data_IF_678900594321
#
_entry.id   IF_678900594321
#
_cell.length_a   1.000
_cell.length_b   1.000
_cell.length_c   1.000
_cell.angle_alpha   90.00
_cell.angle_beta   90.00
_cell.angle_gamma   90.00
#
_symmetry.space_group_name_H-M   'P 1'
#
loop_
_entity.id
_entity.type
_entity.pdbx_description
1 polymer ?
#
# COMPACT_ATOMS: atom_id res chain seq x y z
N UNK A 1 0.07 9.78 -34.80
CA UNK A 1 0.71 8.27 -35.46
C UNK A 1 0.54 7.33 -34.32
N UNK A 2 -0.38 6.52 -34.00
CA UNK A 2 -0.88 5.65 -32.84
C UNK A 2 -0.49 3.98 -32.98
N UNK A 3 0.89 4.05 -32.30
CA UNK A 3 1.51 2.29 -32.11
C UNK A 3 0.92 1.63 -31.06
N UNK A 4 0.16 0.53 -32.03
CA UNK A 4 0.02 -1.29 -31.77
C UNK A 4 0.01 -1.59 -30.58
N UNK A 5 -1.47 -1.50 -30.23
CA UNK A 5 -1.94 -2.73 -29.49
C UNK A 5 -1.17 -4.22 -29.92
N UNK A 6 0.07 -4.55 -29.63
CA UNK A 6 0.50 -5.98 -29.88
C UNK A 6 0.89 -6.67 -28.97
N UNK A 7 0.81 -6.94 -27.93
CA UNK A 7 1.48 -7.45 -26.36
C UNK A 7 0.29 -8.62 -25.94
N UNK A 8 -0.25 -8.58 -26.54
CA UNK A 8 -1.40 -9.56 -25.95
C UNK A 8 -0.86 -11.34 -25.57
N UNK A 9 -0.65 -11.91 -26.36
CA UNK A 9 -0.63 -13.36 -25.99
C UNK A 9 0.72 -13.79 -24.98
N UNK A 10 2.11 -13.49 -24.92
CA UNK A 10 3.22 -13.42 -23.82
C UNK A 10 2.61 -13.37 -22.06
N UNK A 11 1.14 -12.50 -22.07
CA UNK A 11 0.85 -12.04 -20.65
C UNK A 11 -0.14 -13.17 -20.09
N UNK A 12 -1.05 -13.68 -21.12
CA UNK A 12 -1.64 -14.68 -20.13
C UNK A 12 -1.32 -15.11 -19.81
N UNK A 13 0.59 -16.19 -19.76
CA UNK A 13 0.58 -16.95 -18.54
C UNK A 13 1.17 -16.65 -17.27
N UNK A 14 1.55 -15.40 -16.63
CA UNK A 14 1.82 -14.36 -15.79
C UNK A 14 0.78 -13.85 -15.15
N UNK A 15 -0.36 -13.62 -15.21
CA UNK A 15 -1.45 -12.64 -14.38
C UNK A 15 -1.06 -11.21 -14.69
N UNK A 16 -2.39 -10.58 -15.03
CA UNK A 16 -2.62 -9.02 -14.91
C UNK A 16 -1.45 -8.60 -16.04
N UNK A 17 -1.88 -7.28 -16.35
CA UNK A 17 -1.64 -6.73 -17.06
C UNK A 17 -0.37 -5.46 -17.13
N UNK A 18 0.43 -5.28 -18.36
CA UNK A 18 1.74 -4.02 -18.13
C UNK A 18 0.87 -2.69 -17.49
N UNK A 19 1.86 -3.13 -16.02
CA UNK A 19 0.99 -1.72 -15.49
C UNK A 19 2.28 -0.28 -15.53
N UNK A 20 2.39 0.72 -16.14
CA UNK A 20 2.45 1.73 -16.22
C UNK A 20 3.40 2.60 -15.00
N UNK A 21 3.07 1.89 -13.92
CA UNK A 21 3.58 2.71 -12.80
C UNK A 21 3.79 2.34 -11.63
N UNK A 22 4.37 2.56 -10.38
CA UNK A 22 4.14 1.65 -8.87
C UNK A 22 2.73 1.52 -8.38
N UNK A 23 2.35 0.43 -8.96
CA UNK A 23 1.01 0.31 -8.08
C UNK A 23 1.07 0.45 -6.33
N UNK A 24 -0.12 0.81 -5.75
CA UNK A 24 0.07 0.42 -4.42
C UNK A 24 -1.56 0.48 -3.58
N UNK A 25 -1.51 -0.65 -3.49
CA UNK A 25 -2.76 -1.44 -3.58
C UNK A 25 -3.74 -0.91 -2.11
N UNK A 26 -4.88 -0.52 -2.16
CA UNK A 26 -5.65 -0.20 -1.36
C UNK A 26 -7.19 -0.74 -1.26
N UNK A 27 -7.77 -0.95 -0.51
CA UNK A 27 -9.24 -1.81 -1.02
C UNK A 27 -10.46 -0.66 -0.43
N UNK A 28 -11.35 -0.57 -0.90
CA UNK A 28 -12.60 -0.13 -0.20
C UNK A 28 -13.75 -1.38 -0.75
N UNK A 29 -14.56 -1.16 0.58
CA UNK A 29 -15.45 -2.37 0.71
C UNK A 29 -15.25 -3.66 0.05
N UNK A 30 -13.80 -3.88 0.41
CA UNK A 30 -13.43 -5.22 0.09
C UNK A 30 -13.19 -5.42 -1.19
N UNK A 31 -13.05 -4.38 -2.19
CA UNK A 31 -12.46 -4.15 -3.33
C UNK A 31 -11.15 -3.32 -3.69
N UNK A 32 -9.96 -4.58 -3.90
CA UNK A 32 -8.82 -3.85 -4.43
C UNK A 32 -8.35 -2.39 -5.39
N UNK A 33 -7.96 -1.88 -4.97
CA UNK A 33 -7.95 -0.83 -6.36
C UNK A 33 -5.64 0.17 -5.96
N UNK A 34 -5.72 0.62 -7.01
CA UNK A 34 -4.38 0.82 -7.23
C UNK A 34 -4.92 2.79 -6.52
N UNK A 35 -3.84 2.88 -5.78
CA UNK A 35 -3.72 4.40 -4.69
C UNK A 35 -3.42 5.00 -6.27
N UNK A 36 -2.19 5.01 -6.76
CA UNK A 36 -1.69 5.94 -7.97
C UNK A 36 -2.43 6.01 -8.78
N UNK A 37 -3.08 5.44 -9.67
CA UNK A 37 -4.51 5.45 -10.58
C UNK A 37 -5.43 5.73 -10.08
N UNK A 38 -6.16 5.60 -8.31
CA UNK A 38 -7.16 6.53 -8.46
C UNK A 38 -7.01 8.11 -7.91
N UNK A 39 -6.06 8.55 -7.54
CA UNK A 39 -5.66 10.09 -7.47
C UNK A 39 -4.78 10.60 -8.30
N UNK A 40 -4.83 9.97 -9.72
CA UNK A 40 -4.03 10.51 -10.55
C UNK A 40 -5.20 11.80 -11.79
N UNK A 41 -6.56 11.80 -11.37
CA UNK A 41 -7.14 13.32 -11.79
C UNK A 41 -6.94 14.13 -11.05
N UNK A 42 -6.42 13.88 -9.07
CA UNK A 42 -6.27 15.15 -8.31
C UNK A 42 -5.12 15.67 -8.93
N UNK A 43 -4.14 14.72 -9.13
CA UNK A 43 -2.58 14.69 -9.86
C UNK A 43 -2.45 15.80 -10.92
N UNK A 44 -3.36 15.78 -11.92
CA UNK A 44 -3.67 16.16 -13.25
C UNK A 44 -4.10 17.86 -12.85
N UNK A 45 -5.02 17.29 -12.24
CA UNK A 45 -5.65 19.34 -11.92
C UNK A 45 -4.74 19.94 -11.23
N UNK A 46 -3.53 19.76 -10.62
CA UNK A 46 -2.50 20.28 -10.21
C UNK A 46 -3.39 21.04 -8.82
N UNK A 47 -3.91 20.53 -8.05
CA UNK A 47 -5.04 21.07 -6.83
C UNK A 47 -3.84 20.59 -5.44
N UNK A 48 -2.95 20.59 -5.81
CA UNK A 48 -1.24 20.20 -4.76
C UNK A 48 -1.68 20.86 -3.61
N UNK A 49 -1.98 22.18 -3.43
CA UNK A 49 -1.70 23.00 -2.52
C UNK A 49 -3.29 22.68 -1.25
N UNK A 50 -4.46 22.16 -2.07
CA UNK A 50 -6.06 22.41 -1.56
C UNK A 50 -5.80 21.52 -0.27
N UNK A 51 -4.62 20.29 -0.27
CA UNK A 51 -4.85 19.64 0.18
C UNK A 51 -4.08 19.69 2.04
N UNK A 52 -4.36 20.97 2.28
CA UNK A 52 -3.77 21.42 3.94
C UNK A 52 -2.40 22.61 3.72
N UNK A 53 -2.07 23.62 4.60
CA UNK A 53 -0.76 23.86 4.57
C UNK A 53 0.24 23.70 5.69
N UNK A 54 -0.09 22.14 5.59
CA UNK A 54 1.02 21.17 7.09
C UNK A 54 1.60 19.83 6.27
N UNK A 55 2.93 19.41 6.95
CA UNK A 55 3.02 18.48 5.57
C UNK A 55 3.36 17.42 5.25
N UNK A 56 2.33 16.82 5.85
CA UNK A 56 2.01 15.47 5.84
C UNK A 56 1.27 14.78 4.40
N UNK A 57 0.59 15.88 4.10
CA UNK A 57 -0.23 15.69 2.46
C UNK A 57 0.26 16.12 1.37
N UNK A 58 0.78 17.22 1.85
CA UNK A 58 1.97 17.75 0.58
C UNK A 58 3.14 16.12 -0.08
N UNK A 59 3.70 15.67 1.50
CA UNK A 59 4.40 14.56 1.01
C UNK A 59 3.75 13.32 0.55
N UNK A 60 2.48 13.89 1.06
CA UNK A 60 1.92 12.08 0.53
C UNK A 60 1.16 12.57 -1.24
N UNK A 61 0.99 13.98 -1.94
CA UNK A 61 1.20 13.54 -3.45
C UNK A 61 2.26 14.17 -3.42
N UNK A 62 3.22 14.72 -3.24
CA UNK A 62 4.86 14.19 -4.08
C UNK A 62 5.25 13.00 -4.08
N UNK A 63 4.80 12.17 -3.08
CA UNK A 63 5.18 9.98 -2.87
C UNK A 63 4.46 9.74 -4.15
N UNK A 64 2.73 9.95 -4.46
CA UNK A 64 2.28 9.71 -5.32
C UNK A 64 2.63 9.83 -6.52
N UNK A 65 3.27 11.03 -7.19
CA UNK A 65 3.67 11.49 -8.11
C UNK A 65 5.47 10.85 -8.62
N UNK A 66 6.18 10.70 -7.20
CA UNK A 66 7.10 9.77 -8.18
C UNK A 66 7.01 8.46 -7.74
N UNK A 67 6.00 8.10 -7.40
CA UNK A 67 5.45 6.38 -8.07
C UNK A 67 5.12 6.28 -9.07
N UNK A 68 4.61 7.31 -9.58
CA UNK A 68 3.82 7.53 -10.62
C UNK A 68 5.32 7.54 -11.74
N UNK A 69 5.76 8.40 -11.78
CA UNK A 69 7.28 8.90 -12.12
C UNK A 69 8.39 7.71 -12.19
N UNK A 70 8.07 6.65 -11.34
CA UNK A 70 9.13 5.44 -11.31
C UNK A 70 8.51 4.74 -12.87
N UNK A 71 9.67 4.14 -13.05
CA UNK A 71 9.65 2.62 -14.28
C UNK A 71 8.68 1.92 -13.60
N UNK A 72 7.66 1.49 -14.74
CA UNK A 72 6.61 0.44 -14.28
C UNK A 72 7.28 -0.65 -13.69
N UNK A 73 6.69 -1.37 -12.31
CA UNK A 73 6.89 -2.30 -10.98
C UNK A 73 5.45 -2.59 -10.59
N UNK A 74 4.96 -3.70 -10.82
CA UNK A 74 3.86 -4.25 -9.71
C UNK A 74 4.49 -4.08 -8.52
N UNK A 75 3.96 -4.10 -7.23
CA UNK A 75 4.30 -4.04 -6.13
C UNK A 75 2.83 -4.85 -5.26
N UNK A 76 3.14 -5.78 -4.82
CA UNK A 76 2.17 -7.42 -4.52
C UNK A 76 1.94 -8.00 -5.56
N UNK A 77 0.53 -8.88 -5.14
CA UNK A 77 -0.11 -9.80 -6.15
C UNK A 77 -1.57 -9.45 -6.12
N UNK A 78 -2.01 -7.98 -5.65
CA UNK A 78 -3.50 -7.91 -5.62
C UNK A 78 -4.02 -8.27 -6.70
N UNK A 79 -5.19 -8.65 -6.79
CA UNK A 79 -6.48 -8.36 -7.71
C UNK A 79 -7.49 -7.17 -8.03
N UNK A 80 -6.51 -6.12 -8.23
CA UNK A 80 -6.92 -5.40 -8.59
C UNK A 80 -7.94 -5.01 -9.25
N UNK A 81 -9.24 -4.59 -9.12
CA UNK A 81 -10.03 -4.16 -9.83
C UNK A 81 -10.40 -2.51 -10.63
N UNK A 82 -10.81 -2.30 -11.92
CA UNK A 82 -10.65 -1.12 -12.55
C UNK A 82 -11.68 0.01 -11.11
N UNK A 83 -11.14 1.32 -11.63
CA UNK A 83 -11.06 2.24 -10.34
C UNK A 83 -12.54 2.74 -10.18
N UNK A 84 -13.28 2.31 -10.79
CA UNK A 84 -15.11 2.64 -10.53
C UNK A 84 -15.69 2.43 -8.88
N UNK A 85 -14.76 1.86 -7.70
CA UNK A 85 -15.15 1.74 -6.81
C UNK A 85 -15.56 3.05 -5.66
N UNK A 86 -14.71 4.25 -6.24
CA UNK A 86 -14.75 5.49 -5.12
C UNK A 86 -14.53 6.36 -6.36
N UNK A 87 -14.83 7.73 -5.90
CA UNK A 87 -14.31 9.09 -6.37
C UNK A 87 -12.87 9.06 -6.33
N UNK A 88 -12.08 10.06 -7.05
CA UNK A 88 -11.45 10.89 -5.90
C UNK A 88 -11.31 11.85 -4.89
N UNK A 89 -12.38 12.74 -5.11
CA UNK A 89 -13.07 13.45 -4.65
C UNK A 89 -13.62 12.58 -3.05
N UNK A 90 -14.25 11.40 -3.58
CA UNK A 90 -15.15 10.87 -2.76
C UNK A 90 -13.66 10.07 -1.18
N UNK A 91 -12.40 9.76 -1.90
CA UNK A 91 -11.26 9.59 -1.46
C UNK A 91 -10.73 10.23 -0.62
N UNK A 92 -10.58 11.54 -0.90
CA UNK A 92 -10.12 12.93 -0.53
C UNK A 92 -11.02 13.52 0.53
N UNK A 93 -12.23 13.24 0.74
CA UNK A 93 -13.30 13.96 1.67
C UNK A 93 -13.02 12.39 3.02
N UNK A 94 -12.75 11.23 2.36
CA UNK A 94 -12.41 10.41 3.23
C UNK A 94 -11.08 10.35 4.68
N UNK A 95 -10.01 10.96 3.48
CA UNK A 95 -8.70 10.96 4.29
C UNK A 95 -8.85 12.30 5.11
N UNK A 96 -9.61 13.92 5.09
CA UNK A 96 -9.40 14.48 5.94
C UNK A 96 -11.28 14.63 6.49
N UNK A 97 -11.81 13.40 6.73
CA UNK A 97 -12.64 12.95 7.74
C UNK A 97 -11.94 12.82 9.11
N UNK A 98 -11.35 11.81 8.27
CA UNK A 98 -10.47 10.70 9.12
C UNK A 98 -9.42 10.80 9.17
N UNK A 99 -8.80 11.14 10.02
CA UNK A 99 -7.08 11.09 10.57
C UNK A 99 -6.11 9.21 10.57
N UNK A 100 -6.74 8.39 10.88
CA UNK A 100 -6.53 7.38 10.17
C UNK A 100 -6.17 6.70 8.66
N UNK A 101 -7.61 7.05 7.99
CA UNK A 101 -7.47 7.11 7.17
C UNK A 101 -5.94 7.78 5.97
N UNK A 102 -6.05 9.03 6.66
CA UNK A 102 -4.83 9.79 6.20
C UNK A 102 -3.54 9.30 6.53
N UNK A 103 -3.22 8.70 7.68
CA UNK A 103 -1.82 8.54 7.87
C UNK A 103 -1.94 6.90 7.32
N UNK A 104 -2.66 6.00 6.81
CA UNK A 104 -2.58 4.77 6.40
C UNK A 104 -2.49 4.83 5.27
N UNK A 105 -2.69 5.65 4.69
CA UNK A 105 -2.89 5.96 2.57
C UNK A 105 -1.27 6.72 2.99
N UNK A 106 -1.07 7.65 3.69
CA UNK A 106 0.62 8.37 3.73
C UNK A 106 1.46 7.37 3.74
N UNK A 107 1.26 5.87 4.64
CA UNK A 107 2.01 4.70 5.09
C UNK A 107 2.56 4.04 3.86
N UNK A 108 1.08 3.59 3.36
CA UNK A 108 1.55 3.13 2.32
C UNK A 108 1.64 3.35 1.10
N UNK A 109 2.16 4.54 0.93
CA UNK A 109 3.60 5.20 0.06
C UNK A 109 4.43 5.74 0.30
N UNK A 110 4.44 5.79 1.74
CA UNK A 110 5.95 6.16 2.53
C UNK A 110 6.57 4.80 2.39
N UNK A 111 6.43 2.86 2.77
CA UNK A 111 7.18 2.26 2.76
C UNK A 111 7.22 1.69 1.27
N UNK A 112 6.75 1.86 0.60
CA UNK A 112 7.07 1.75 -1.18
C UNK A 112 8.39 2.67 -1.32
N UNK A 113 8.57 4.31 -0.97
CA UNK A 113 9.51 5.02 -1.36
C UNK A 113 10.23 4.79 -0.70
N UNK A 114 10.59 4.46 0.63
CA UNK A 114 11.44 4.14 1.37
C UNK A 114 12.21 2.82 1.19
N UNK A 115 11.62 1.92 0.98
CA UNK A 115 12.12 0.54 0.11
C UNK A 115 12.48 0.87 -1.02
N UNK A 116 12.50 1.82 -2.01
CA UNK A 116 12.34 2.30 -3.39
C UNK A 116 14.04 2.69 -3.40
N UNK A 117 13.59 4.00 -2.47
CA UNK A 117 14.87 4.92 -2.63
C UNK A 117 16.33 4.76 -2.56
N UNK A 118 16.98 3.76 -1.49
CA UNK A 118 17.93 3.09 -1.14
C UNK A 118 18.48 1.97 -2.73
N UNK A 119 17.56 1.40 -3.14
CA UNK A 119 17.46 0.63 -4.63
C UNK A 119 18.14 1.74 -5.77
N UNK A 120 17.26 2.49 -5.65
CA UNK A 120 17.63 3.56 -6.60
C UNK A 120 18.63 3.94 -6.65
N UNK A 121 19.25 4.79 -5.46
CA UNK A 121 20.44 5.17 -5.25
C UNK A 121 21.62 4.51 -5.43
N UNK A 122 21.48 3.25 -5.23
CA UNK A 122 23.09 2.07 -5.45
C UNK A 122 22.58 1.90 -7.07
N UNK A 123 21.83 1.60 -7.39
CA UNK A 123 21.56 0.98 -9.09
C UNK A 123 21.10 1.72 -9.91
N UNK A 124 21.08 2.81 -9.89
CA UNK A 124 20.31 3.81 -10.70
C UNK A 124 20.32 3.46 -11.88
N UNK A 125 21.11 3.08 -13.13
CA UNK A 125 20.69 2.73 -14.30
C UNK A 125 20.25 1.20 -14.28
N UNK A 126 20.47 0.02 -13.80
CA UNK A 126 19.80 -0.57 -13.26
C UNK A 126 18.38 -1.11 -13.17
N UNK A 127 17.76 0.16 -12.17
CA UNK A 127 16.33 0.62 -11.95
C UNK A 127 15.93 1.65 -13.00
N UNK A 128 16.67 1.52 -13.93
CA UNK A 128 15.93 2.94 -15.61
C UNK A 128 15.55 4.38 -15.10
N UNK A 129 16.08 4.97 -13.63
CA UNK A 129 16.01 6.11 -12.93
C UNK A 129 16.84 6.66 -13.49
N UNK A 130 16.36 7.76 -13.44
CA UNK A 130 17.16 9.01 -14.21
C UNK A 130 17.85 9.91 -12.77
N UNK A 131 18.75 10.59 -13.23
CA UNK A 131 19.54 11.91 -12.12
C UNK A 131 18.41 12.65 -11.54
N UNK A 132 17.32 13.13 -11.88
CA UNK A 132 16.24 13.81 -11.32
C UNK A 132 15.34 13.69 -10.72
N UNK A 133 15.18 12.37 -11.55
CA UNK A 133 13.92 11.12 -10.32
C UNK A 133 14.37 11.10 -9.04
N UNK A 134 16.21 10.49 -9.26
CA UNK A 134 16.85 10.04 -8.34
C UNK A 134 17.19 10.85 -6.93
N UNK A 135 16.95 11.89 -7.61
CA UNK A 135 16.99 13.65 -6.65
C UNK A 135 15.85 13.72 -5.62
N UNK A 136 14.89 13.73 -6.99
CA UNK A 136 13.40 14.16 -5.87
C UNK A 136 13.18 13.53 -5.00
N UNK A 137 13.81 11.45 -5.03
CA UNK A 137 13.05 10.57 -4.19
C UNK A 137 13.67 10.64 -3.14
N UNK A 138 15.64 10.92 -3.12
CA UNK A 138 16.21 11.52 -1.74
C UNK A 138 15.71 12.45 -1.23
N UNK A 139 15.21 13.90 -1.83
CA UNK A 139 14.79 14.64 -1.17
C UNK A 139 13.45 14.82 -0.21
N UNK A 140 12.69 14.01 -0.81
CA UNK A 140 11.45 13.12 -0.13
C UNK A 140 11.75 13.24 1.01
N UNK A 141 12.48 11.83 0.74
CA UNK A 141 12.51 10.74 1.77
C UNK A 141 13.27 11.88 2.84
N UNK A 142 14.22 12.38 2.66
CA UNK A 142 15.31 13.83 3.39
C UNK A 142 13.77 14.45 4.29
N UNK A 143 12.50 14.85 3.21
CA UNK A 143 11.94 15.58 4.28
C UNK A 143 10.81 14.63 4.74
N UNK A 144 10.41 13.62 4.18
CA UNK A 144 9.26 12.51 5.67
C UNK A 144 10.16 12.34 7.06
N UNK A 145 11.51 12.35 6.85
CA UNK A 145 12.58 11.55 8.04
C UNK A 145 12.79 12.80 8.89
N UNK A 146 12.27 13.99 8.72
CA UNK A 146 12.38 15.46 9.50
C UNK A 146 10.88 15.48 9.83
N UNK A 147 9.75 15.68 9.08
CA UNK A 147 7.91 15.53 9.32
C UNK A 147 7.77 14.80 10.25
N UNK A 148 8.76 13.46 10.20
CA UNK A 148 8.31 12.21 11.33
C UNK A 148 9.86 12.27 11.84
N UNK A 149 9.59 12.25 13.05
CA UNK A 149 10.25 12.32 14.53
C UNK A 149 11.16 11.30 14.16
N UNK A 150 12.93 10.93 14.00
CA UNK A 150 13.52 10.13 14.08
C UNK A 150 13.37 8.99 14.70
N UNK A 151 12.77 7.90 14.23
CA UNK A 151 12.50 6.59 14.71
C UNK A 151 10.96 6.40 14.93
N UNK A 152 10.25 7.34 14.53
CA UNK A 152 8.57 6.99 14.81
C UNK A 152 8.20 5.85 13.34
N UNK A 153 9.13 6.21 12.06
CA UNK A 153 8.44 5.50 11.40
C UNK A 153 9.72 4.13 11.29
N UNK A 154 9.10 2.69 10.86
CA UNK A 154 10.03 1.54 11.08
C UNK A 154 10.33 1.73 9.31
N UNK A 155 11.45 2.00 9.30
CA UNK A 155 12.28 2.07 7.73
C UNK A 155 12.81 0.36 7.87
N UNK A 156 11.85 -0.17 7.11
CA UNK A 156 12.34 -1.61 6.54
C UNK A 156 13.65 -1.30 5.58
N UNK A 157 14.68 -1.53 5.95
CA UNK A 157 15.54 -1.33 4.38
C UNK A 157 15.11 -2.59 4.01
N UNK A 158 15.73 -2.54 2.96
CA UNK A 158 15.50 -3.56 1.25
C UNK A 158 16.46 -4.57 1.78
N UNK A 159 16.21 -5.60 2.22
CA UNK A 159 17.29 -6.70 3.04
C UNK A 159 17.47 -7.50 1.93
N UNK A 160 17.45 -7.02 0.31
CA UNK A 160 17.85 -8.18 -0.58
C UNK A 160 19.11 -7.40 -2.07
N UNK A 161 19.59 -8.63 -1.97
CA UNK A 161 20.78 -8.15 -3.07
C UNK A 161 20.21 -8.11 -4.18
N UNK A 162 19.09 -7.39 -4.34
CA UNK A 162 18.25 -6.69 -5.81
C UNK A 162 18.81 -5.51 -6.10
N UNK A 163 19.07 -5.81 -7.49
CA UNK A 163 19.67 -4.83 -7.93
C UNK A 163 18.77 -3.62 -9.14
N UNK A 164 17.39 -4.22 -9.53
CA UNK A 164 16.30 -4.15 -10.61
C UNK A 164 15.35 -3.73 -9.55
N UNK A 165 14.38 -2.63 -9.86
CA UNK A 165 13.68 -2.42 -9.36
C UNK A 165 12.21 -3.52 -9.67
N UNK A 166 12.41 -3.90 -10.84
CA UNK A 166 10.63 -4.96 -10.81
C UNK A 166 11.42 -6.39 -10.28
N UNK A 167 12.70 -6.88 -9.70
CA UNK A 167 13.26 -7.45 -9.50
C UNK A 167 12.61 -7.59 -7.70
N UNK A 168 11.89 -6.38 -6.85
CA UNK A 168 11.56 -6.16 -5.61
C UNK A 168 10.89 -7.04 -5.16
N UNK A 169 10.57 -7.63 -4.50
CA UNK A 169 9.44 -8.11 -3.51
C UNK A 169 9.07 -7.65 -2.37
N UNK A 170 7.57 -7.59 -1.88
CA UNK A 170 6.95 -7.42 -0.69
C UNK A 170 6.63 -8.39 -0.31
N UNK A 171 6.62 -8.29 1.21
CA UNK A 171 6.06 -9.64 1.77
C UNK A 171 4.84 -8.95 3.07
N UNK A 172 3.18 -9.47 2.85
CA UNK A 172 2.73 -8.42 3.52
C UNK A 172 2.52 -8.46 5.17
N UNK A 173 2.84 -7.85 5.92
CA UNK A 173 3.01 -7.75 7.16
C UNK A 173 1.72 -7.71 7.57
N UNK A 174 0.89 -6.67 7.81
CA UNK A 174 -0.31 -6.88 8.37
C UNK A 174 -1.08 -6.07 7.81
N UNK A 175 -2.36 -5.83 8.05
CA UNK A 175 -3.49 -5.50 7.16
C UNK A 175 -4.57 -4.63 8.18
N UNK A 176 -4.80 -3.37 7.79
CA UNK A 176 -5.56 -2.25 8.56
C UNK A 176 -7.11 -2.34 7.76
N UNK A 177 -8.08 -2.27 8.66
CA UNK A 177 -9.48 -1.83 8.29
C UNK A 177 -9.52 -0.55 8.93
N UNK A 178 -10.14 0.05 8.42
CA UNK A 178 -10.90 1.84 9.28
C UNK A 178 -12.19 1.75 8.40
N UNK A 179 -13.13 1.20 9.77
CA UNK A 179 -14.50 2.18 8.82
C UNK A 179 -14.71 3.62 8.81
N UNK A 180 -15.82 4.21 8.10
CA UNK A 180 -16.01 5.77 7.69
C UNK A 180 -17.59 5.50 7.58
N UNK A 181 -18.30 6.45 8.51
CA UNK A 181 -19.54 6.33 8.35
C UNK A 181 -19.92 7.42 7.45
N UNK A 182 -20.65 6.60 6.52
CA UNK A 182 -21.44 7.86 5.85
C UNK A 182 -23.28 8.12 5.72
N UNK A 183 -22.66 9.69 6.73
CA UNK A 183 -24.29 9.83 7.14
C UNK A 183 -25.14 10.34 5.86
N UNK A 184 -25.06 11.01 4.71
CA UNK A 184 -25.87 10.69 3.71
C UNK A 184 -26.13 9.26 3.27
N UNK A 185 -25.63 7.96 3.41
CA UNK A 185 -26.87 6.80 3.04
C UNK A 185 -26.93 5.99 3.97
N UNK A 186 -26.48 6.14 5.30
CA UNK A 186 -26.71 5.38 6.84
C UNK A 186 -25.63 4.33 6.69
N UNK A 187 -24.57 4.10 5.81
CA UNK A 187 -23.87 3.34 5.54
C UNK A 187 -22.43 2.99 6.00
N UNK A 188 -21.60 2.26 6.04
CA UNK A 188 -20.48 2.32 6.47
C UNK A 188 -19.69 1.47 5.34
N UNK A 189 -18.72 2.54 4.72
CA UNK A 189 -17.83 2.23 3.88
C UNK A 189 -16.37 1.54 4.91
N UNK A 190 -15.76 1.14 4.25
CA UNK A 190 -14.54 0.47 4.86
C UNK A 190 -13.44 0.52 4.03
N UNK A 191 -12.11 1.16 4.48
CA UNK A 191 -11.03 1.65 3.80
C UNK A 191 -9.86 0.41 4.31
N UNK A 192 -9.18 -0.28 3.51
CA UNK A 192 -8.13 -1.63 3.85
C UNK A 192 -6.79 -1.04 3.45
N UNK A 193 -5.62 -1.26 4.12
CA UNK A 193 -4.79 -0.56 4.14
C UNK A 193 -3.55 -2.15 4.38
N UNK A 194 -2.69 -2.77 3.15
CA UNK A 194 -1.52 -3.17 3.50
C UNK A 194 -0.68 -2.78 3.70
N UNK A 195 0.13 -3.70 4.93
CA UNK A 195 1.19 -2.60 5.26
C UNK A 195 2.37 -3.59 4.85
N UNK A 196 3.40 -3.42 4.41
CA UNK A 196 4.29 -4.62 3.56
C UNK A 196 5.94 -4.17 3.69
N UNK A 197 6.92 -5.27 3.38
CA UNK A 197 7.97 -5.13 3.97
C UNK A 197 8.44 -5.43 2.95
N UNK A 198 9.82 -5.13 2.42
CA UNK A 198 10.94 -5.40 1.28
C UNK A 198 11.56 -6.60 1.60
N UNK A 199 11.40 -7.79 1.12
CA UNK A 199 11.96 -8.91 1.60
C UNK A 199 12.42 -9.82 -0.14
N UNK A 200 13.25 -11.14 -0.15
CA UNK A 200 13.98 -11.90 -1.15
C UNK A 200 12.45 -12.72 -1.29
N UNK A 201 12.62 -12.58 -2.83
CA UNK A 201 11.54 -13.50 -3.51
C UNK A 201 10.82 -15.27 -2.82
N UNK A 202 11.74 -15.40 -1.98
CA UNK A 202 11.65 -17.02 -1.48
C UNK A 202 10.96 -16.63 -0.04
N UNK A 203 10.95 -15.38 0.73
CA UNK A 203 10.28 -14.62 2.05
C UNK A 203 9.19 -14.84 1.16
N UNK A 204 8.42 -14.49 0.42
CA UNK A 204 7.06 -13.59 -0.02
C UNK A 204 6.03 -15.32 -0.21
N UNK A 205 5.38 -14.68 1.20
CA UNK A 205 3.82 -15.22 1.70
C UNK A 205 2.85 -15.39 0.55
N UNK A 206 2.97 -16.42 -0.18
CA UNK A 206 2.01 -16.36 -0.88
C UNK A 206 0.37 -16.24 -0.83
N UNK A 207 0.03 -16.34 0.16
CA UNK A 207 -1.23 -17.17 1.28
C UNK A 207 -1.53 -16.19 1.68
N UNK A 208 -0.66 -15.07 1.96
CA UNK A 208 -0.79 -13.99 3.10
C UNK A 208 -2.53 -12.95 2.83
N UNK A 209 -2.74 -12.53 1.86
CA UNK A 209 -3.78 -11.98 1.47
C UNK A 209 -5.08 -12.29 1.76
N UNK A 210 -5.43 -14.08 1.08
CA UNK A 210 -6.45 -14.43 1.40
C UNK A 210 -6.44 -14.76 3.00
N UNK A 211 -6.08 -15.15 3.41
CA UNK A 211 -5.66 -15.32 4.75
C UNK A 211 -6.26 -13.53 5.59
N UNK A 212 -5.60 -13.13 5.64
CA UNK A 212 -6.52 -11.64 6.36
C UNK A 212 -7.47 -11.15 5.55
N UNK A 213 -7.91 -11.56 4.17
CA UNK A 213 -9.19 -11.25 3.88
C UNK A 213 -9.90 -12.02 4.45
N UNK A 214 -9.94 -13.41 4.53
CA UNK A 214 -10.92 -14.12 5.51
C UNK A 214 -11.06 -14.00 6.76
N UNK A 215 -9.72 -13.31 7.62
CA UNK A 215 -10.10 -12.94 9.07
C UNK A 215 -10.75 -11.42 8.85
N UNK A 216 -10.63 -10.39 7.58
CA UNK A 216 -11.50 -9.10 7.80
C UNK A 216 -13.06 -9.18 7.42
N UNK A 217 -13.30 -10.30 6.80
CA UNK A 217 -14.65 -10.71 6.55
C UNK A 217 -15.43 -11.18 7.65
N UNK A 218 -14.52 -11.82 8.79
CA UNK A 218 -15.51 -12.20 9.87
C UNK A 218 -15.36 -11.56 10.75
N UNK A 219 -14.55 -10.26 10.61
CA UNK A 219 -15.05 -9.17 12.00
C UNK A 219 -15.95 -8.40 12.13
N UNK A 220 -16.41 -7.25 12.52
CA UNK A 220 -17.23 -6.55 12.46
C UNK A 220 -16.83 -5.33 11.87
N UNK A 221 -17.85 -4.98 11.11
CA UNK A 221 -17.19 -3.94 10.03
C UNK A 221 -17.44 -2.44 10.82
N UNK A 222 -17.50 -1.95 11.53
CA UNK A 222 -18.15 -0.99 12.83
C UNK A 222 -16.96 -0.69 13.39
N UNK A 223 -15.99 -1.64 13.21
CA UNK A 223 -14.52 -1.71 14.39
C UNK A 223 -13.32 -0.92 13.55
N UNK A 224 -12.32 0.06 14.07
CA UNK A 224 -10.65 -0.31 13.49
C UNK A 224 -10.25 -1.77 13.51
N UNK A 225 -9.64 -2.49 12.99
CA UNK A 225 -9.02 -3.57 12.59
C UNK A 225 -7.73 -3.24 12.35
N UNK A 226 -6.61 -3.90 12.91
CA UNK A 226 -5.11 -4.28 12.79
C UNK A 226 -5.14 -5.69 12.81
N UNK A 227 -4.17 -6.27 11.77
CA UNK A 227 -3.75 -7.43 11.29
C UNK A 227 -2.72 -7.80 11.42
N UNK A 228 -2.24 -8.49 12.60
CA UNK A 228 -0.51 -8.67 11.79
C UNK A 228 -0.68 -10.25 11.25
N UNK A 229 0.51 -10.60 10.35
CA UNK A 229 0.63 -11.99 9.54
C UNK A 229 1.97 -11.88 10.41
N UNK A 230 2.21 -13.51 11.07
CA UNK A 230 3.11 -13.58 11.98
C UNK A 230 3.21 -15.30 10.92
N UNK A 231 4.88 -15.51 11.32
CA UNK A 231 4.82 -17.09 10.58
C UNK A 231 5.56 -17.79 12.26
N UNK A 232 4.81 -19.02 12.15
CA UNK A 232 4.90 -20.00 13.02
C UNK A 232 4.64 -21.55 12.98
N UNK A 233 6.35 -22.22 12.61
CA UNK A 233 6.23 -23.28 12.30
C UNK A 233 5.94 -23.65 11.34
N UNK A 234 6.52 -22.71 10.13
CA UNK A 234 5.61 -22.70 8.79
C UNK A 234 4.15 -22.17 7.91
N UNK A 235 3.71 -22.18 9.28
CA UNK A 235 2.59 -21.40 9.22
C UNK A 235 2.31 -20.28 8.98
N UNK A 236 0.64 -19.09 8.59
CA UNK A 236 0.84 -18.09 8.73
C UNK A 236 -0.47 -18.20 9.81
N UNK A 237 0.14 -16.93 10.95
CA UNK A 237 -0.67 -16.32 12.06
C UNK A 237 -0.94 -15.64 11.42
N UNK A 238 -2.37 -15.37 11.74
CA UNK A 238 -3.16 -13.78 11.95
C UNK A 238 -3.54 -13.46 13.07
N UNK A 239 -3.06 -12.38 13.22
CA UNK A 239 -3.32 -11.87 14.88
C UNK A 239 -3.77 -10.85 15.32
N UNK A 240 -4.86 -10.40 15.61
CA UNK A 240 -4.64 -8.66 16.56
C UNK A 240 -3.67 -7.79 16.86
N UNK A 241 -3.72 -6.65 16.18
CA UNK A 241 -2.69 -5.73 16.58
C UNK A 241 -3.03 -4.73 17.53
N UNK A 242 -2.73 -4.65 19.05
CA UNK A 242 -2.96 -4.01 20.17
C UNK A 242 -2.68 -2.77 20.33
N UNK A 243 -1.38 -2.43 19.34
CA UNK A 243 -0.96 -1.17 19.39
C UNK A 243 -1.53 0.38 18.06
N UNK A 244 -2.49 -0.91 17.48
CA UNK A 244 -3.56 -0.06 16.71
C UNK A 244 -5.18 0.50 17.13
N UNK A 245 -5.17 0.05 18.48
CA UNK A 245 -6.98 -0.31 18.90
C UNK A 245 -6.50 1.31 19.59
N UNK A 246 -7.92 1.93 19.87
CA UNK A 246 -8.14 2.60 21.06
C UNK A 246 -7.65 1.61 22.61
N UNK A 247 -7.56 2.78 23.25
CA UNK A 247 -7.04 2.05 24.55
C UNK A 247 -8.68 1.42 25.72
N UNK A 248 -9.45 1.65 25.26
CA UNK A 248 -10.82 1.15 25.66
C UNK A 248 -11.91 0.15 24.96
N UNK A 249 -11.16 -0.86 24.21
CA UNK A 249 -11.71 -2.01 23.27
C UNK A 249 -11.18 -3.25 23.76
N UNK A 250 -10.45 -3.44 25.00
CA UNK A 250 -9.96 -4.92 25.46
C UNK A 250 -11.67 -5.99 25.30
N UNK A 251 -11.53 -6.54 24.24
CA UNK A 251 -11.95 -7.93 24.87
C UNK A 251 -10.97 -9.24 24.21
N UNK A 252 -10.45 -9.31 25.02
CA UNK A 252 -9.35 -10.16 24.47
C UNK A 252 -9.46 -11.78 24.61
N UNK A 253 -10.34 -11.80 23.69
CA UNK A 253 -11.11 -13.08 23.52
C UNK A 253 -10.79 -13.68 21.87
N UNK A 254 -10.13 -12.53 20.83
CA UNK A 254 -10.13 -13.41 19.55
C UNK A 254 -8.85 -12.99 19.20
N UNK A 255 -7.94 -14.10 19.62
CA UNK A 255 -6.98 -14.75 18.81
C UNK A 255 -7.59 -15.69 17.90
N UNK A 256 -8.03 -15.67 16.69
CA UNK A 256 -8.53 -16.61 15.80
C UNK A 256 -6.78 -17.10 14.84
N UNK A 257 -6.23 -18.53 15.47
CA UNK A 257 -5.27 -19.18 14.50
C UNK A 257 -6.37 -19.39 13.48
N UNK A 258 -6.07 -19.05 12.18
CA UNK A 258 -6.07 -19.37 10.97
C UNK A 258 -5.33 -20.52 10.63
N UNK A 259 -4.75 -21.34 10.09
CA UNK A 259 -3.96 -22.28 9.88
C UNK A 259 -4.16 -22.58 8.53
N UNK A 260 -3.33 -23.00 7.49
CA UNK A 260 -3.48 -23.11 6.30
C UNK A 260 -3.72 -24.21 6.43
N UNK A 261 -4.72 -25.19 5.95
CA UNK A 261 -5.16 -26.09 5.62
C UNK A 261 -4.50 -27.01 4.25
N UNK A 262 -2.81 -27.62 4.77
CA UNK A 262 -2.07 -28.25 3.45
C UNK A 262 -2.75 -29.42 3.11
N UNK A 263 -3.33 -28.61 1.69
CA UNK A 263 -3.81 -29.81 0.86
C UNK A 263 -2.70 -31.20 0.69
N UNK A 264 -3.13 -31.90 0.99
CA UNK A 264 -2.07 -33.24 0.55
C UNK A 264 -2.32 -34.06 -0.45
#
# INVERSE_FOLDING_TARGET
MRCSYAASEAVRAAGWGTLSSVAVPFAVNGHWVDMVETFQPLLDAGDRYVFGRDGLNIAFFDGLQLLEDLPDMTVGSFDMKPVEIISPEELKRAMLSEAPIEREMFRAVADCLFSIQPLVTRYPESCGVDDNLRTRLKQWVAHVNHLLEPNKWRLYHAASEVCKLKKMHFDLLAIVRIPLVNFQTESIDTFTFPVHQPCNADQVRRNAIQLAEKALREAPLDQVLSLILASHNGNILVLRDPELEPPDSFNHDYIKMFEEESEA
#
